data_IF_476638251138
#
_entry.id   IF_476638251138
#
_cell.length_a   1.000
_cell.length_b   1.000
_cell.length_c   1.000
_cell.angle_alpha   90.00
_cell.angle_beta   90.00
_cell.angle_gamma   90.00
#
_symmetry.space_group_name_H-M   'P 1'
#
loop_
_entity.id
_entity.type
_entity.pdbx_description
1 polymer ?
#
# COMPACT_ATOMS: atom_id res chain seq x y z
N UNK A 1 -23.22 2.19 4.82
CA UNK A 1 -22.25 1.77 3.96
C UNK A 1 -21.20 2.41 2.65
N UNK A 2 -20.34 2.32 2.68
CA UNK A 2 -19.14 3.54 2.04
C UNK A 2 -19.51 3.46 0.23
N UNK A 3 -20.13 1.84 0.21
CA UNK A 3 -19.93 1.60 -1.19
C UNK A 3 -21.50 1.64 -1.65
N UNK A 4 -22.60 1.67 -0.78
CA UNK A 4 -23.96 1.57 -0.96
C UNK A 4 -24.39 2.91 -2.49
N UNK A 5 -24.96 2.46 -3.58
CA UNK A 5 -25.56 3.57 -4.37
C UNK A 5 -24.00 4.08 -5.22
N UNK A 6 -22.75 3.44 -4.89
CA UNK A 6 -21.51 3.99 -5.51
C UNK A 6 -21.30 2.62 -6.19
N UNK A 7 -21.62 1.85 -6.07
CA UNK A 7 -21.21 0.37 -6.75
C UNK A 7 -22.38 -0.42 -7.57
N UNK A 8 -22.02 -0.99 -8.52
CA UNK A 8 -22.76 -2.12 -9.27
C UNK A 8 -22.90 -3.22 -8.00
N UNK A 9 -24.09 -3.99 -7.76
CA UNK A 9 -23.92 -5.41 -7.38
C UNK A 9 -23.26 -6.50 -7.54
N UNK A 10 -22.37 -7.33 -6.50
CA UNK A 10 -21.61 -8.45 -6.73
C UNK A 10 -20.24 -7.27 -6.68
N UNK A 11 -20.27 -6.17 -5.94
CA UNK A 11 -18.67 -5.55 -5.70
C UNK A 11 -18.13 -6.18 -4.19
N UNK A 12 -18.81 -5.92 -3.55
CA UNK A 12 -18.82 -6.22 -2.38
C UNK A 12 -18.43 -8.04 -2.72
N UNK A 13 -19.33 -8.62 -2.87
CA UNK A 13 -18.45 -10.12 -3.07
C UNK A 13 -17.25 -10.15 -3.86
N UNK A 14 -16.71 -8.99 -4.91
CA UNK A 14 -15.37 -9.15 -5.42
C UNK A 14 -14.71 -8.55 -4.54
N UNK A 15 -14.65 -8.13 -3.94
CA UNK A 15 -13.85 -7.29 -2.61
C UNK A 15 -13.53 -7.96 -1.65
N UNK A 16 -14.28 -9.08 -1.02
CA UNK A 16 -14.40 -10.11 -0.15
C UNK A 16 -13.61 -10.94 -1.04
N UNK A 17 -13.64 -11.61 -2.02
CA UNK A 17 -13.33 -12.99 -2.63
C UNK A 17 -11.98 -12.55 -2.77
N UNK A 18 -11.07 -10.96 -2.92
CA UNK A 18 -9.75 -11.02 -3.36
C UNK A 18 -9.13 -10.78 -1.89
N UNK A 19 -9.90 -10.14 -0.80
CA UNK A 19 -9.56 -9.76 0.86
C UNK A 19 -8.80 -11.24 1.49
N UNK A 20 -9.86 -12.24 1.28
CA UNK A 20 -9.66 -13.36 1.69
C UNK A 20 -9.11 -15.09 0.88
N UNK A 21 -8.55 -14.57 -0.03
CA UNK A 21 -7.79 -15.34 -0.78
C UNK A 21 -6.44 -15.91 0.22
N UNK A 22 -6.25 -17.43 0.13
CA UNK A 22 -5.59 -18.29 0.92
C UNK A 22 -4.32 -17.45 0.92
N UNK A 23 -3.45 -17.23 -0.06
CA UNK A 23 -2.22 -17.26 0.39
C UNK A 23 -2.08 -15.45 1.07
N UNK A 24 -2.92 -14.57 0.73
CA UNK A 24 -2.53 -13.26 2.35
C UNK A 24 -3.01 -13.54 3.28
N UNK A 25 -1.87 -12.49 3.92
CA UNK A 25 -1.69 -12.42 5.05
C UNK A 25 -1.08 -11.18 5.46
N UNK A 26 -0.97 -10.47 4.84
CA UNK A 26 -0.89 -9.03 5.43
C UNK A 26 -1.93 -8.54 4.14
N UNK A 27 -2.03 -8.43 2.94
CA UNK A 27 -2.87 -7.68 2.17
C UNK A 27 -4.20 -8.35 2.11
N UNK A 28 -5.28 -8.05 3.52
CA UNK A 28 -6.34 -8.82 4.11
C UNK A 28 -6.87 -7.60 4.41
N UNK A 29 -8.45 -8.10 4.97
CA UNK A 29 -9.55 -6.80 5.33
C UNK A 29 -9.09 -6.40 6.67
N UNK A 30 -7.83 -7.16 7.50
CA UNK A 30 -7.08 -6.37 8.48
C UNK A 30 -6.49 -4.71 7.72
N UNK A 31 -5.83 -4.97 7.08
CA UNK A 31 -5.07 -3.78 6.23
C UNK A 31 -5.99 -3.24 5.73
N UNK A 32 -7.02 -3.36 5.43
CA UNK A 32 -8.01 -2.13 5.14
C UNK A 32 -8.31 -1.56 6.33
N UNK A 33 -8.92 -2.58 7.44
CA UNK A 33 -9.81 -1.75 8.41
C UNK A 33 -8.62 -1.19 8.70
N UNK A 34 -7.20 -1.35 9.22
CA UNK A 34 -6.18 -0.23 9.95
C UNK A 34 -5.89 1.00 8.90
N UNK A 35 -5.96 1.12 7.63
CA UNK A 35 -6.32 2.22 6.85
C UNK A 35 -7.43 3.23 7.24
N UNK A 36 -8.54 2.59 7.36
CA UNK A 36 -9.93 3.24 7.34
C UNK A 36 -9.85 4.22 9.05
N UNK A 37 -9.55 3.01 9.91
CA UNK A 37 -9.34 3.36 10.63
C UNK A 37 -8.80 4.66 11.46
N UNK A 38 -7.54 4.88 10.51
CA UNK A 38 -5.99 5.93 10.39
C UNK A 38 -7.12 7.11 9.40
N UNK A 39 -7.66 6.89 8.44
CA UNK A 39 -8.67 7.91 7.51
C UNK A 39 -9.26 8.27 8.91
N UNK A 40 -10.40 7.56 9.74
CA UNK A 40 -11.03 8.10 10.26
C UNK A 40 -10.22 9.37 11.35
N UNK A 41 -8.87 8.89 11.75
CA UNK A 41 -8.23 10.02 13.29
C UNK A 41 -7.61 11.10 12.42
N UNK A 42 -7.39 11.01 11.01
CA UNK A 42 -6.68 12.03 9.68
C UNK A 42 -8.28 12.63 9.52
N UNK A 43 -9.26 12.64 9.53
CA UNK A 43 -10.29 12.97 8.52
C UNK A 43 -10.35 14.17 8.58
N UNK A 44 -10.04 15.21 9.47
CA UNK A 44 -9.86 17.00 9.34
C UNK A 44 -9.09 17.35 8.58
N UNK A 45 -8.13 16.72 7.86
CA UNK A 45 -7.10 16.31 6.82
C UNK A 45 -7.50 16.54 5.29
N UNK A 46 -8.60 15.90 5.10
CA UNK A 46 -9.18 15.40 3.83
C UNK A 46 -10.23 16.25 3.66
N UNK A 47 -9.85 16.45 2.17
CA UNK A 47 -11.38 17.24 1.66
C UNK A 47 -12.28 16.10 1.47
N UNK A 48 -12.37 14.72 0.65
CA UNK A 48 -12.76 13.83 0.19
C UNK A 48 -12.27 12.33 1.29
N UNK A 49 -12.78 12.33 2.09
CA UNK A 49 -12.55 11.16 2.77
C UNK A 49 -13.39 10.04 2.24
N UNK A 50 -14.35 10.44 1.24
CA UNK A 50 -15.01 8.93 0.75
C UNK A 50 -14.30 8.88 -0.54
N UNK A 51 -13.60 9.73 -1.29
CA UNK A 51 -12.84 9.11 -2.44
C UNK A 51 -11.57 8.55 -1.72
N UNK A 52 -10.90 8.82 -0.58
CA UNK A 52 -9.91 7.92 -0.18
C UNK A 52 -10.37 6.71 0.34
N UNK A 53 -11.55 6.58 1.26
CA UNK A 53 -12.08 5.55 1.46
C UNK A 53 -12.76 4.34 0.70
N UNK A 54 -13.03 4.94 -0.52
CA UNK A 54 -13.24 3.82 -1.57
C UNK A 54 -11.80 3.42 -2.15
N UNK A 55 -10.62 4.40 -2.10
CA UNK A 55 -9.43 3.96 -2.64
C UNK A 55 -8.36 2.70 -1.65
N UNK A 56 -9.02 3.48 -0.40
CA UNK A 56 -8.96 2.29 0.53
C UNK A 56 -9.13 0.74 0.35
N UNK A 57 -10.76 0.48 0.07
CA UNK A 57 -11.08 -0.87 -0.33
C UNK A 57 -10.70 -1.25 -1.76
N UNK A 58 -10.15 -0.67 -2.88
CA UNK A 58 -10.05 -1.08 -3.88
C UNK A 58 -8.76 -1.13 -4.18
N UNK A 59 -7.36 -1.17 -3.47
CA UNK A 59 -6.08 -0.34 -3.88
C UNK A 59 -5.17 -1.39 -3.90
N UNK A 60 -5.36 -2.53 -3.18
CA UNK A 60 -4.97 -4.07 -3.01
C UNK A 60 -5.71 -5.30 -3.09
N UNK A 61 -6.76 -4.99 -4.16
CA UNK A 61 -8.13 -6.06 -3.90
C UNK A 61 -7.70 -7.24 -4.87
N UNK A 62 -6.61 -6.93 -5.93
CA UNK A 62 -5.92 -7.87 -7.02
C UNK A 62 -4.95 -7.66 -6.45
N UNK A 63 -4.03 -8.69 -5.83
CA UNK A 63 -2.85 -9.01 -4.89
C UNK A 63 -2.21 -10.67 -5.63
N UNK A 64 -1.23 -10.69 -6.08
CA UNK A 64 -0.66 -12.01 -6.48
C UNK A 64 1.15 -11.35 -6.69
N UNK A 65 1.46 -12.62 -6.09
CA UNK A 65 3.27 -12.36 -5.87
C UNK A 65 3.70 -13.18 -7.06
N UNK A 66 3.44 -13.99 -7.65
CA UNK A 66 3.94 -14.55 -9.27
C UNK A 66 3.48 -14.29 -10.57
N UNK A 67 3.73 -14.29 -11.00
CA UNK A 67 3.25 -14.40 -12.74
C UNK A 67 2.91 -15.95 -13.21
N UNK A 68 2.08 -16.20 -14.23
CA UNK A 68 1.73 -17.68 -14.31
C UNK A 68 3.17 -18.34 -14.84
N UNK A 69 4.34 -17.29 -15.50
CA UNK A 69 5.79 -18.69 -15.04
C UNK A 69 6.72 -18.97 -14.25
N UNK A 70 6.06 -18.29 -13.31
CA UNK A 70 6.64 -18.63 -11.81
C UNK A 70 7.67 -17.06 -11.46
N UNK A 71 7.80 -16.40 -12.29
CA UNK A 71 8.40 -14.98 -11.94
C UNK A 71 7.74 -14.40 -11.22
N UNK A 72 8.47 -13.09 -10.46
CA UNK A 72 7.33 -12.65 -9.36
C UNK A 72 6.78 -11.17 -10.23
N UNK A 73 6.25 -11.28 -9.68
CA UNK A 73 5.01 -10.28 -9.97
C UNK A 73 5.35 -8.72 -9.78
N UNK A 74 5.25 -8.06 -11.52
CA UNK A 74 5.68 -6.37 -10.47
C UNK A 74 4.70 -5.99 -9.86
N UNK A 75 4.51 -5.12 -8.88
CA UNK A 75 3.79 -4.54 -7.98
C UNK A 75 2.68 -3.67 -8.48
N UNK A 76 3.10 -2.74 -9.59
CA UNK A 76 2.26 -1.78 -10.74
C UNK A 76 1.11 -3.08 -11.47
N UNK A 77 1.48 -3.92 -11.71
CA UNK A 77 0.14 -4.71 -12.56
C UNK A 77 -0.51 -5.22 -11.14
N UNK A 78 -0.50 -5.85 -10.18
CA UNK A 78 -1.23 -5.77 -9.10
C UNK A 78 -2.10 -4.04 -8.54
N UNK A 79 -1.40 -3.44 -8.87
CA UNK A 79 -2.17 -2.05 -8.88
C UNK A 79 -3.05 -1.72 -9.78
N UNK A 80 -2.73 -1.93 -11.22
CA UNK A 80 -3.16 -1.75 -12.26
C UNK A 80 -4.52 -2.53 -12.70
N UNK A 81 -4.35 -3.98 -11.69
CA UNK A 81 -5.60 -4.83 -12.27
C UNK A 81 -6.49 -4.39 -11.39
N UNK A 82 -6.10 -3.94 -10.00
CA UNK A 82 -7.11 -3.18 -8.89
C UNK A 82 -8.03 -2.22 -9.37
N UNK A 83 -7.46 -1.24 -10.03
CA UNK A 83 -8.08 -0.17 -10.89
C UNK A 83 -8.08 -0.93 -11.82
N UNK A 84 -8.66 -1.84 -12.35
CA UNK A 84 -9.45 -2.20 -13.96
C UNK A 84 -10.35 -2.62 -13.02
N UNK A 85 -10.60 -3.26 -12.11
CA UNK A 85 -11.68 -4.25 -11.18
C UNK A 85 -12.65 -3.32 -10.83
N UNK A 86 -11.97 -2.49 -10.01
CA UNK A 86 -12.50 -0.92 -9.60
C UNK A 86 -13.72 -0.75 -10.38
N UNK A 87 -13.57 -0.29 -12.21
CA UNK A 87 -13.53 0.11 -13.08
C UNK A 87 -14.86 -0.84 -13.62
N UNK A 88 -14.85 -1.86 -13.73
CA UNK A 88 -15.94 -2.58 -13.97
C UNK A 88 -16.96 -2.58 -12.05
N UNK A 89 -16.49 -2.69 -11.14
CA UNK A 89 -18.11 -2.29 -10.13
C UNK A 89 -18.36 -0.52 -10.00
N UNK A 90 -17.53 0.27 -10.37
CA UNK A 90 -17.99 1.25 -10.14
C UNK A 90 -19.29 2.12 -10.64
N UNK A 91 -20.08 3.07 -9.57
CA UNK A 91 -20.80 3.81 -10.72
C UNK A 91 -20.88 5.18 -10.34
N UNK A 92 -20.00 5.70 -9.98
CA UNK A 92 -19.51 6.97 -9.51
C UNK A 92 -19.35 7.36 -11.10
N UNK A 93 -20.24 8.72 -11.19
CA UNK A 93 -19.82 9.94 -12.43
C UNK A 93 -18.30 9.89 -12.53
N UNK A 94 -17.73 9.95 -14.23
CA UNK A 94 -16.24 10.41 -14.42
C UNK A 94 -15.24 10.96 -13.20
N UNK A 95 -15.16 12.18 -13.05
CA UNK A 95 -14.36 12.84 -11.84
C UNK A 95 -14.02 12.00 -10.55
N UNK A 96 -15.13 11.92 -9.83
CA UNK A 96 -14.87 10.61 -8.74
C UNK A 96 -14.24 9.41 -8.73
N UNK A 97 -14.82 8.40 -9.84
CA UNK A 97 -14.10 7.71 -10.84
C UNK A 97 -12.09 7.80 -10.66
N UNK A 98 -11.98 8.93 -11.67
CA UNK A 98 -10.68 9.05 -11.80
C UNK A 98 -10.11 9.17 -11.18
N UNK A 99 -10.22 10.10 -10.25
CA UNK A 99 -9.87 10.20 -8.91
C UNK A 99 -9.48 9.28 -7.70
N UNK A 100 -10.48 8.58 -7.55
CA UNK A 100 -10.47 6.91 -6.83
C UNK A 100 -9.38 6.26 -7.57
N UNK A 101 -9.38 6.31 -9.24
CA UNK A 101 -8.16 5.45 -10.03
C UNK A 101 -6.90 6.04 -9.59
N UNK A 102 -6.96 7.50 -9.74
CA UNK A 102 -5.78 7.97 -9.63
C UNK A 102 -4.96 7.71 -8.42
N UNK A 103 -5.70 7.43 -6.92
CA UNK A 103 -5.21 7.93 -5.87
C UNK A 103 -4.59 5.75 -5.78
N UNK A 104 -5.49 5.33 -6.12
CA UNK A 104 -4.91 3.69 -5.85
C UNK A 104 -3.58 3.83 -7.25
N UNK A 105 -3.51 4.30 -8.41
CA UNK A 105 -2.54 3.71 -9.38
C UNK A 105 -1.02 4.73 -8.33
N UNK A 106 -1.50 5.46 -7.40
CA UNK A 106 0.13 6.41 -6.94
C UNK A 106 0.34 5.09 -6.10
N UNK A 107 -0.49 4.63 -5.55
CA UNK A 107 0.55 3.39 -4.91
C UNK A 107 1.57 2.34 -5.31
N UNK A 108 1.23 2.59 -6.53
CA UNK A 108 2.66 1.23 -7.16
C UNK A 108 3.99 2.05 -7.36
N UNK A 109 3.85 3.81 -6.96
CA UNK A 109 5.20 4.48 -6.27
C UNK A 109 4.90 5.18 -5.15
N UNK A 110 5.34 4.42 -4.08
CA UNK A 110 4.51 5.99 -2.91
C UNK A 110 6.09 6.75 -3.06
N UNK A 111 7.11 6.80 -3.62
CA UNK A 111 8.58 7.79 -3.79
C UNK A 111 8.30 8.50 -4.96
N UNK A 112 7.51 8.36 -5.76
CA UNK A 112 7.55 9.36 -7.08
C UNK A 112 7.24 10.48 -6.50
N UNK A 113 7.64 11.72 -7.23
CA UNK A 113 7.57 13.41 -7.09
C UNK A 113 5.94 13.51 -7.34
N UNK A 114 5.66 14.12 -7.10
CA UNK A 114 4.12 14.18 -7.67
C UNK A 114 4.68 15.03 -9.14
N UNK A 115 3.44 14.18 -10.15
CA UNK A 115 3.16 15.17 -11.02
C UNK A 115 2.39 16.18 -11.26
N UNK A 116 3.56 17.47 -11.79
CA UNK A 116 2.92 18.71 -11.48
C UNK A 116 1.34 18.60 -10.92
N UNK A 117 1.09 19.65 -9.68
CA UNK A 117 0.18 19.87 -9.53
C UNK A 117 -0.86 19.98 -10.19
N UNK A 118 -0.85 20.60 -11.49
CA UNK A 118 -1.86 20.83 -12.38
C UNK A 118 -3.09 19.04 -13.21
N UNK A 119 -1.94 18.07 -12.57
CA UNK A 119 -2.87 16.88 -12.61
C UNK A 119 -4.10 16.45 -11.64
N UNK A 120 -3.41 16.97 -10.41
CA UNK A 120 -4.34 16.52 -9.25
C UNK A 120 -5.03 18.17 -8.36
N UNK A 121 -5.14 18.90 -9.24
CA UNK A 121 -5.60 20.25 -8.77
C UNK A 121 -7.00 20.30 -7.81
N UNK A 122 -7.32 19.65 -7.65
CA UNK A 122 -8.24 19.98 -6.56
C UNK A 122 -8.45 18.60 -4.85
N UNK A 123 -7.57 17.59 -5.65
CA UNK A 123 -7.38 16.76 -4.39
C UNK A 123 -6.08 16.18 -4.41
N UNK A 124 -4.95 16.78 -3.94
CA UNK A 124 -3.37 16.66 -4.05
C UNK A 124 -2.87 16.38 -2.91
N UNK A 125 -3.74 16.61 -1.77
CA UNK A 125 -3.47 17.10 -0.30
C UNK A 125 -4.46 15.71 0.13
N UNK A 126 -5.52 15.33 -0.36
CA UNK A 126 -6.12 13.87 -0.13
C UNK A 126 -5.37 12.92 -0.64
N UNK A 127 -4.38 12.90 -1.85
CA UNK A 127 -3.26 11.76 -2.32
C UNK A 127 -2.25 12.00 -1.57
N UNK A 128 -1.74 13.00 -1.10
CA UNK A 128 -0.87 12.83 -0.19
C UNK A 128 -1.15 12.28 1.57
N UNK A 129 -2.14 12.05 1.66
CA UNK A 129 -2.62 11.72 2.99
C UNK A 129 -2.97 10.10 2.98
N UNK A 130 -3.35 9.84 1.23
CA UNK A 130 -3.59 8.35 1.13
C UNK A 130 -2.52 7.64 1.20
N UNK A 131 -1.44 8.17 0.52
CA UNK A 131 -0.16 7.77 0.65
C UNK A 131 0.78 7.26 1.84
N UNK A 132 0.48 8.41 2.57
CA UNK A 132 0.99 8.41 4.29
C UNK A 132 0.35 7.53 5.07
N UNK A 133 -1.29 7.04 4.53
CA UNK A 133 -2.05 6.23 5.89
C UNK A 133 -1.11 5.02 5.18
N UNK A 134 -1.31 4.28 3.95
CA UNK A 134 -0.97 3.29 3.33
C UNK A 134 1.26 2.93 3.92
N UNK A 135 1.60 3.72 4.45
CA UNK A 135 3.13 3.34 4.51
C UNK A 135 2.35 3.58 5.99
N UNK A 136 1.82 3.59 6.78
CA UNK A 136 1.47 4.26 8.35
C UNK A 136 2.30 2.75 9.19
N UNK A 137 2.05 1.51 8.44
CA UNK A 137 2.74 0.31 9.19
C UNK A 137 4.10 0.53 9.16
N UNK A 138 4.74 0.79 8.49
CA UNK A 138 6.34 1.15 9.13
C UNK A 138 6.35 1.99 9.98
N UNK A 139 5.47 2.64 10.27
CA UNK A 139 6.15 3.44 12.04
C UNK A 139 5.32 2.75 13.19
N UNK A 140 4.60 1.50 12.93
CA UNK A 140 4.10 0.58 14.14
C UNK A 140 5.58 -0.03 14.98
N UNK A 141 5.04 -0.27 16.03
CA UNK A 141 5.55 -0.50 17.36
C UNK A 141 6.36 -2.05 16.39
N UNK A 142 7.83 -1.88 16.84
CA UNK A 142 9.23 -2.98 16.16
C UNK A 142 8.37 -4.25 16.23
N UNK A 143 7.70 -4.86 16.97
CA UNK A 143 7.33 -6.27 17.06
C UNK A 143 6.10 -6.48 15.96
N UNK A 144 5.00 -5.28 16.38
CA UNK A 144 3.70 -5.33 14.49
C UNK A 144 4.62 -5.09 13.73
N UNK A 145 5.62 -4.14 13.49
CA UNK A 145 5.94 -3.85 12.44
C UNK A 145 7.07 -5.66 11.72
N UNK A 146 7.48 -6.21 12.34
CA UNK A 146 8.29 -7.71 12.26
C UNK A 146 7.30 -8.72 11.95
N UNK A 147 5.80 -8.72 12.81
CA UNK A 147 5.28 -9.38 12.49
C UNK A 147 4.02 -9.01 11.15
N UNK A 148 4.42 -7.78 11.05
CA UNK A 148 3.62 -6.99 9.49
C UNK A 148 4.72 -7.96 8.30
N UNK A 149 5.80 -7.72 8.36
CA UNK A 149 7.30 -8.40 7.91
C UNK A 149 6.97 -10.16 6.83
N UNK A 150 6.94 -10.27 8.29
CA UNK A 150 6.20 -12.20 8.46
C UNK A 150 5.36 -12.51 7.96
N UNK A 151 4.58 -11.47 7.78
CA UNK A 151 2.84 -12.08 7.02
C UNK A 151 3.42 -12.01 5.51
N UNK A 152 4.08 -10.45 5.01
CA UNK A 152 4.43 -10.21 3.89
C UNK A 152 5.00 -11.17 3.31
N UNK A 153 6.49 -11.81 3.65
CA UNK A 153 7.22 -12.80 3.82
C UNK A 153 6.51 -14.34 3.11
N UNK A 154 4.93 -14.89 4.17
CA UNK A 154 4.37 -15.53 3.63
C UNK A 154 3.61 -15.50 2.59
N UNK A 155 3.42 -14.13 1.96
CA UNK A 155 2.35 -14.23 0.78
C UNK A 155 3.45 -14.75 -0.35
N UNK A 156 4.69 -14.78 -0.17
CA UNK A 156 5.77 -14.53 -1.09
C UNK A 156 6.55 -16.12 -1.01
N UNK A 157 5.73 -16.85 -0.51
CA UNK A 157 6.08 -18.09 0.36
C UNK A 157 6.79 -19.17 -0.97
N UNK A 158 6.31 -19.11 -2.21
CA UNK A 158 6.93 -19.77 -3.60
C UNK A 158 8.09 -19.05 -3.81
N UNK A 159 8.93 -18.14 -3.46
CA UNK A 159 9.82 -17.34 -3.81
C UNK A 159 11.31 -17.75 -2.69
N UNK A 160 11.77 -18.00 -3.51
CA UNK A 160 13.24 -18.42 -2.61
C UNK A 160 13.55 -17.11 -1.45
N UNK A 161 14.12 -17.62 -0.23
CA UNK A 161 14.29 -16.72 0.85
C UNK A 161 15.12 -15.60 0.05
N UNK A 162 16.40 -15.98 -0.40
CA UNK A 162 17.60 -14.79 -0.63
C UNK A 162 16.76 -13.82 -1.68
N UNK A 163 16.76 -14.51 -2.77
CA UNK A 163 15.49 -13.66 -3.66
C UNK A 163 14.45 -12.63 -3.01
N UNK A 164 13.36 -12.86 -2.08
CA UNK A 164 12.99 -12.13 -1.39
C UNK A 164 13.66 -11.48 -0.53
N UNK A 165 14.12 -11.53 0.47
CA UNK A 165 15.18 -10.58 1.02
C UNK A 165 15.86 -9.31 0.20
N UNK A 166 16.37 -10.17 -0.61
CA UNK A 166 16.91 -9.06 -2.23
C UNK A 166 16.30 -7.87 -2.14
N UNK A 167 15.25 -8.28 -2.69
CA UNK A 167 14.22 -7.32 -3.07
C UNK A 167 14.02 -6.58 -2.35
N UNK A 168 13.33 -7.36 -1.09
CA UNK A 168 12.81 -6.39 0.19
C UNK A 168 13.80 -5.19 0.78
N UNK A 169 14.96 -5.63 0.75
CA UNK A 169 16.30 -4.69 1.04
C UNK A 169 16.01 -3.85 0.10
N UNK A 170 16.33 -3.53 -1.22
CA UNK A 170 15.97 -2.59 -1.84
C UNK A 170 14.93 -1.92 -1.91
N UNK A 171 13.57 -2.26 -1.59
CA UNK A 171 12.74 -1.38 -1.31
C UNK A 171 13.27 -0.16 -0.04
N UNK A 172 13.37 -1.28 1.12
CA UNK A 172 13.47 -0.62 2.54
C UNK A 172 14.79 -0.02 2.26
N UNK A 173 15.72 0.16 1.18
CA UNK A 173 16.67 1.21 1.47
C UNK A 173 16.41 2.15 0.66
N UNK A 174 15.32 2.08 -0.35
CA UNK A 174 14.98 3.42 -0.65
C UNK A 174 13.96 4.60 -0.01
N UNK A 175 13.46 3.39 0.85
CA UNK A 175 12.48 4.31 1.69
C UNK A 175 13.36 4.74 2.62
N UNK A 176 14.18 4.05 3.65
CA UNK A 176 15.63 4.89 4.05
C UNK A 176 16.09 5.91 3.76
N UNK A 177 16.52 6.41 2.76
CA UNK A 177 17.40 7.12 2.64
C UNK A 177 16.69 8.13 3.20
N UNK A 178 17.98 9.13 3.54
CA UNK A 178 18.02 10.66 4.18
C UNK A 178 17.33 11.82 3.64
N UNK A 179 17.48 11.72 2.00
CA UNK A 179 16.39 12.45 0.95
C UNK A 179 14.96 12.92 0.74
N UNK A 180 14.96 10.99 1.31
CA UNK A 180 13.50 10.58 0.99
C UNK A 180 12.41 11.29 2.03
N UNK A 181 11.60 11.74 1.39
CA UNK A 181 10.13 12.51 2.45
C UNK A 181 9.51 11.12 2.32
N UNK A 182 9.46 10.40 3.68
CA UNK A 182 8.66 9.09 3.86
C UNK A 182 7.17 9.58 3.68
N UNK A 183 6.69 10.55 4.18
CA UNK A 183 5.63 11.16 4.78
C UNK A 183 4.79 12.61 4.29
N UNK A 184 4.07 12.84 3.42
CA UNK A 184 4.16 13.87 2.96
C UNK A 184 3.30 15.22 3.48
N UNK A 185 2.70 14.57 4.26
CA UNK A 185 1.92 15.39 5.23
C UNK A 185 2.48 16.20 6.20
N UNK A 186 2.24 17.43 7.28
CA UNK A 186 3.36 17.55 8.15
C UNK A 186 3.14 16.70 9.42
N UNK A 187 1.55 16.54 9.69
CA UNK A 187 0.58 16.04 10.32
C UNK A 187 1.34 14.67 10.83
N UNK A 188 1.18 14.12 9.68
CA UNK A 188 1.64 12.56 9.76
C UNK A 188 2.74 12.55 9.84
N UNK A 189 3.78 13.15 9.18
CA UNK A 189 5.16 13.21 9.09
C UNK A 189 5.68 13.34 10.52
N UNK A 190 5.07 14.35 11.70
CA UNK A 190 5.40 14.48 12.83
C UNK A 190 5.13 13.14 13.63
N UNK A 191 3.88 12.72 13.22
CA UNK A 191 3.88 11.98 14.50
C UNK A 191 4.47 10.12 13.65
N UNK A 192 4.79 9.74 12.37
CA UNK A 192 5.33 8.69 12.14
C UNK A 192 6.83 8.52 11.54
N UNK A 193 7.37 9.51 11.22
CA UNK A 193 8.58 10.08 10.59
C UNK A 193 9.84 9.06 11.16
N UNK A 194 9.99 9.58 12.44
CA UNK A 194 10.97 8.86 13.72
C UNK A 194 10.72 7.42 13.27
N UNK A 195 9.83 7.07 13.99
CA UNK A 195 9.63 5.52 14.10
C UNK A 195 9.80 4.76 12.98
N UNK A 196 9.18 5.20 12.32
CA UNK A 196 9.01 4.42 10.77
C UNK A 196 10.70 4.43 9.96
N UNK A 197 11.66 5.53 9.94
CA UNK A 197 12.47 5.96 9.76
C UNK A 197 13.95 4.90 10.95
N UNK A 198 13.59 4.72 12.10
CA UNK A 198 14.30 3.81 13.05
C UNK A 198 14.07 2.52 12.66
N UNK A 199 12.48 1.89 12.20
CA UNK A 199 12.35 0.59 11.87
C UNK A 199 13.02 0.27 10.91
N UNK A 200 12.73 1.07 9.53
CA UNK A 200 13.36 0.65 8.51
C UNK A 200 14.85 0.78 8.13
N UNK A 201 15.75 1.16 9.19
CA UNK A 201 17.23 1.10 9.36
C UNK A 201 17.48 -0.36 9.87
N UNK A 202 16.76 -0.19 11.03
CA UNK A 202 17.32 -1.75 11.73
C UNK A 202 16.64 -2.97 10.90
N UNK A 203 15.40 -3.16 10.22
CA UNK A 203 15.11 -4.03 9.06
C UNK A 203 16.44 -4.18 8.48
N UNK A 204 16.39 -3.14 7.83
CA UNK A 204 17.91 -2.73 6.44
C UNK A 204 19.25 -3.77 7.03
N UNK A 205 19.83 -3.69 8.60
CA UNK A 205 20.35 -3.83 8.65
C UNK A 205 20.70 -5.67 9.17
N UNK A 206 19.30 -5.66 9.62
CA UNK A 206 18.82 -7.21 9.70
C UNK A 206 18.59 -8.01 8.46
N UNK A 207 18.07 -7.30 7.47
CA UNK A 207 17.73 -7.79 6.07
C UNK A 207 19.55 -8.52 5.60
N UNK A 208 20.26 -7.10 5.29
CA UNK A 208 21.89 -7.45 5.03
C UNK A 208 22.69 -8.58 5.70
N UNK A 209 22.21 -9.00 6.71
CA UNK A 209 22.77 -9.86 7.90
C UNK A 209 21.81 -11.17 7.19
N UNK A 210 20.99 -11.05 7.18
CA UNK A 210 20.53 -12.50 6.74
C UNK A 210 20.85 -12.91 5.42
N UNK A 211 20.67 -12.11 4.46
CA UNK A 211 21.54 -12.22 2.82
C UNK A 211 22.67 -12.93 3.09
N UNK A 212 23.66 -12.19 3.77
CA UNK A 212 25.19 -12.74 3.95
C UNK A 212 25.00 -14.53 4.37
N UNK A 213 24.58 -14.19 5.07
CA UNK A 213 24.39 -16.01 5.98
C UNK A 213 24.13 -17.07 4.91
N UNK A 214 22.64 -16.54 4.14
CA UNK A 214 22.27 -17.27 3.24
C UNK A 214 23.34 -17.40 2.30
N UNK A 215 24.08 -16.56 1.62
CA UNK A 215 25.02 -16.64 0.33
C UNK A 215 26.41 -17.17 1.32
N UNK A 216 26.68 -17.62 2.08
CA UNK A 216 27.92 -18.51 2.94
C UNK A 216 27.80 -20.19 3.04
N UNK A 217 26.12 -20.47 2.76
CA UNK A 217 25.92 -21.79 2.22
C UNK A 217 25.71 -22.25 1.01
#
# INVERSE_FOLDING_TARGET
MPLEGRHKTGAWEALDAGYTESHRAYHTWRHVAGLLEKLREFSDLSTRSDIIALSVFWHDVVYTTQNQDGGLRPDYENVRDSCELFRQYTLLNKSDADAVYDLIMATANHLQPRAEEQYYAGFAGDLDLFLDLDLSSLASPWEEFVEDLARIRSEFSGTPEVVFCSVQLQILENFAKDDVRLYRRAETSEKWHDAATANLKRCVTELQKRIAELSSV
#
